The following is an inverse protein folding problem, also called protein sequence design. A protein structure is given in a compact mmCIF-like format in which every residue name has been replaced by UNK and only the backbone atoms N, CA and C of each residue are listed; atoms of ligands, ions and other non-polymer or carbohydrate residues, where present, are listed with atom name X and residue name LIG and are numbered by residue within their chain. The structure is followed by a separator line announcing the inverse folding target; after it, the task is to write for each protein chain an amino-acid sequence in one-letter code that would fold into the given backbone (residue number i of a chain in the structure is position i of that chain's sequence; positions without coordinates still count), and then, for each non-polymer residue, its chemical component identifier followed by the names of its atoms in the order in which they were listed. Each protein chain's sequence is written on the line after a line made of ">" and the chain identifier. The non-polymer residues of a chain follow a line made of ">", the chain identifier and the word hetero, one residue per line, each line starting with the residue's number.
data_IF_735274964915
#
_entry.id   IF_735274964915
#
_cell.length_a   1.000
_cell.length_b   1.000
_cell.length_c   1.000
_cell.angle_alpha   90.00
_cell.angle_beta   90.00
_cell.angle_gamma   90.00
#
_symmetry.space_group_name_H-M   'P 1'
#
loop_
_entity.id
_entity.type
_entity.pdbx_description
1 polymer ?
#
# COMPACT_ATOMS: atom_id res chain seq x y z
N UNK A 1 10.07 -8.31 -0.60
CA UNK A 1 10.18 -8.41 1.00
C UNK A 1 8.91 -6.81 1.36
N UNK A 2 8.49 -7.60 2.38
CA UNK A 2 7.36 -6.61 3.68
C UNK A 2 8.48 -5.54 4.20
N UNK A 3 7.85 -4.35 4.57
CA UNK A 3 8.82 -3.26 5.05
C UNK A 3 8.14 -3.33 6.25
N UNK A 4 8.82 -3.27 7.32
CA UNK A 4 7.98 -3.03 8.71
C UNK A 4 8.03 -1.57 9.08
N UNK A 5 6.91 -0.93 9.66
CA UNK A 5 6.70 0.28 10.14
C UNK A 5 7.56 1.10 10.81
N UNK A 6 8.40 0.46 10.93
CA UNK A 6 9.85 1.07 12.28
C UNK A 6 10.53 0.52 12.00
N UNK A 7 11.21 -0.22 10.46
CA UNK A 7 11.90 -0.40 9.56
C UNK A 7 12.60 0.63 9.59
N UNK A 8 14.22 0.16 9.56
CA UNK A 8 15.61 1.03 9.06
C UNK A 8 14.93 1.84 7.77
N UNK A 9 15.18 3.19 7.66
CA UNK A 9 15.03 3.91 6.44
C UNK A 9 16.55 3.35 5.24
N UNK A 10 16.19 3.30 4.25
CA UNK A 10 17.55 3.26 3.40
C UNK A 10 17.42 4.61 2.50
N UNK A 11 18.43 5.19 1.81
CA UNK A 11 18.69 6.07 0.55
C UNK A 11 17.94 5.49 -0.60
N UNK A 12 16.86 6.12 -0.50
CA UNK A 12 16.06 5.86 -1.82
C UNK A 12 17.07 6.48 -3.30
N UNK A 13 16.84 5.84 -4.32
CA UNK A 13 17.59 5.89 -5.80
C UNK A 13 16.91 7.41 -6.14
N UNK A 14 18.20 7.76 -7.30
CA UNK A 14 17.74 8.73 -8.28
C UNK A 14 16.46 8.57 -8.98
N UNK A 15 15.54 9.22 -9.34
CA UNK A 15 14.59 9.00 -10.36
C UNK A 15 14.38 10.36 -11.23
N UNK A 16 14.25 9.51 -12.82
CA UNK A 16 13.87 10.20 -13.55
C UNK A 16 12.10 9.89 -13.71
N UNK A 17 11.20 10.74 -13.62
CA UNK A 17 9.75 10.66 -13.63
C UNK A 17 9.60 11.49 -14.76
N UNK A 18 8.83 11.09 -15.42
CA UNK A 18 8.66 12.31 -16.75
C UNK A 18 6.87 12.62 -16.63
N UNK A 19 6.35 11.65 -16.15
CA UNK A 19 4.77 11.47 -16.17
C UNK A 19 4.28 12.58 -15.26
N UNK A 20 3.35 13.72 -16.16
CA UNK A 20 2.37 14.71 -15.48
C UNK A 20 2.54 14.02 -14.43
N UNK A 21 1.37 12.99 -13.92
CA UNK A 21 1.05 12.44 -13.30
C UNK A 21 1.62 12.79 -11.65
N UNK A 22 2.84 12.97 -11.32
CA UNK A 22 3.65 12.69 -10.27
C UNK A 22 5.28 13.74 -10.23
N UNK A 23 5.67 14.09 -11.22
CA UNK A 23 6.65 14.68 -11.59
C UNK A 23 7.38 15.93 -11.11
N UNK A 24 6.24 16.87 -10.68
CA UNK A 24 6.29 17.92 -10.29
C UNK A 24 6.97 18.23 -8.87
N UNK A 25 8.65 18.50 -8.97
CA UNK A 25 9.62 18.54 -7.65
C UNK A 25 9.13 20.14 -7.68
N UNK A 26 9.01 20.32 -6.15
CA UNK A 26 8.62 21.56 -5.70
C UNK A 26 8.64 21.74 -4.22
N UNK A 27 9.36 22.97 -3.57
CA UNK A 27 9.68 23.40 -2.04
C UNK A 27 8.21 23.89 -1.52
N UNK A 28 8.42 23.76 -0.22
CA UNK A 28 7.17 24.25 0.30
C UNK A 28 7.07 25.77 0.21
N UNK A 29 7.62 26.69 -0.04
CA UNK A 29 7.15 27.94 -0.20
C UNK A 29 6.84 28.01 -1.53
N UNK A 30 7.06 26.97 -2.60
CA UNK A 30 6.44 26.91 -4.08
C UNK A 30 5.16 26.12 -3.89
N UNK A 31 5.36 25.42 -3.16
CA UNK A 31 3.21 24.92 -2.61
C UNK A 31 2.79 25.85 -1.40
N UNK A 32 3.32 26.33 -0.84
CA UNK A 32 2.76 27.80 -0.30
C UNK A 32 2.05 28.98 -1.61
N UNK A 33 2.69 29.17 -2.46
CA UNK A 33 2.74 30.04 -3.48
C UNK A 33 1.18 29.59 -4.48
N UNK A 34 1.47 28.01 -4.92
CA UNK A 34 0.19 27.64 -4.83
C UNK A 34 -1.20 27.38 -4.51
N UNK A 35 -0.88 27.18 -2.89
CA UNK A 35 -2.11 27.12 -2.12
C UNK A 35 -2.68 28.36 -1.87
N UNK A 36 -1.78 29.39 -2.05
CA UNK A 36 -2.21 30.98 -2.08
C UNK A 36 -3.13 30.97 -3.49
N UNK A 37 -2.74 30.69 -4.96
CA UNK A 37 -3.38 30.70 -5.72
C UNK A 37 -4.66 29.84 -5.92
N UNK A 38 -4.88 28.94 -4.96
CA UNK A 38 -6.36 28.35 -4.45
C UNK A 38 -7.20 28.85 -3.90
N UNK A 39 -6.71 29.59 -2.98
CA UNK A 39 -7.49 30.35 -1.86
C UNK A 39 -8.44 31.48 -2.36
N UNK A 40 -7.28 31.93 -3.16
CA UNK A 40 -7.39 33.85 -4.33
C UNK A 40 -7.95 33.33 -5.70
N UNK A 41 -8.63 32.10 -5.58
CA UNK A 41 -9.56 31.75 -6.56
C UNK A 41 -8.84 32.06 -7.90
N UNK A 42 -7.48 31.62 -8.35
CA UNK A 42 -7.03 31.54 -9.40
C UNK A 42 -5.79 32.64 -9.57
N UNK A 43 -5.71 33.78 -8.82
CA UNK A 43 -4.56 34.84 -8.38
C UNK A 43 -3.68 34.29 -7.27
N UNK A 44 -2.04 34.29 -8.19
CA UNK A 44 -1.36 34.09 -7.33
C UNK A 44 -0.58 35.67 -7.22
N UNK A 45 0.82 35.31 -6.53
CA UNK A 45 1.49 36.63 -6.31
C UNK A 45 1.79 37.07 -7.28
N UNK A 46 2.43 37.17 -8.74
CA UNK A 46 2.25 37.89 -9.79
C UNK A 46 0.78 38.35 -10.61
N UNK A 47 -0.04 38.01 -10.14
CA UNK A 47 -1.54 38.40 -10.81
C UNK A 47 -1.75 36.74 -11.20
N UNK A 48 -3.19 37.08 -12.31
CA UNK A 48 -3.76 36.33 -12.26
C UNK A 48 -3.68 34.97 -13.06
N UNK A 49 -3.14 33.61 -12.74
CA UNK A 49 -3.16 32.37 -12.90
C UNK A 49 -3.84 31.79 -14.38
N UNK A 50 -4.96 31.65 -13.46
CA UNK A 50 -6.39 30.99 -14.17
C UNK A 50 -7.47 32.12 -13.74
N UNK A 51 -8.39 32.41 -14.79
CA UNK A 51 -9.90 32.90 -14.64
C UNK A 51 -10.59 31.80 -13.95
N UNK A 52 -11.15 32.71 -13.47
CA UNK A 52 -12.35 32.26 -12.05
C UNK A 52 -13.21 31.37 -12.52
N UNK A 53 -13.83 31.39 -14.46
CA UNK A 53 -14.35 30.52 -14.78
C UNK A 53 -13.52 29.33 -14.54
N UNK A 54 -12.39 28.74 -14.82
CA UNK A 54 -11.37 27.58 -14.72
C UNK A 54 -11.41 27.33 -13.38
N UNK A 55 -11.29 28.33 -12.28
CA UNK A 55 -11.13 28.21 -10.96
C UNK A 55 -12.03 27.33 -10.55
N UNK A 56 -13.33 27.74 -10.46
CA UNK A 56 -14.68 26.87 -10.35
C UNK A 56 -14.89 25.81 -11.24
N UNK A 57 -14.43 25.52 -12.25
CA UNK A 57 -14.57 24.34 -12.74
C UNK A 57 -13.27 23.77 -11.98
N UNK A 58 -12.43 23.64 -11.68
CA UNK A 58 -11.37 23.13 -10.91
C UNK A 58 -11.79 22.58 -9.53
N UNK A 59 -12.40 23.58 -8.97
CA UNK A 59 -12.77 22.76 -7.86
C UNK A 59 -14.36 22.26 -7.32
N UNK A 60 -15.11 22.35 -8.60
CA UNK A 60 -16.43 21.82 -8.28
C UNK A 60 -16.67 20.23 -8.69
N UNK A 61 -17.04 19.41 -7.74
CA UNK A 61 -17.64 17.90 -7.31
C UNK A 61 -17.49 17.26 -8.71
N UNK A 62 -17.02 16.83 -9.51
CA UNK A 62 -17.64 15.92 -10.69
C UNK A 62 -18.01 14.71 -10.13
N UNK A 63 -17.21 13.49 -9.94
CA UNK A 63 -17.31 12.27 -8.86
C UNK A 63 -17.57 12.17 -7.64
N UNK A 64 -18.49 10.90 -7.11
CA UNK A 64 -18.12 10.38 -5.69
C UNK A 64 -17.03 10.07 -5.47
N UNK A 65 -15.92 10.31 -4.47
CA UNK A 65 -14.85 9.63 -4.24
C UNK A 65 -14.33 10.25 -3.08
N UNK A 66 -14.84 9.09 -1.83
CA UNK A 66 -15.17 9.03 -0.64
C UNK A 66 -13.24 9.40 -0.16
N UNK A 67 -12.81 10.61 0.26
CA UNK A 67 -11.10 10.94 0.88
C UNK A 67 -11.02 9.96 1.88
N UNK A 68 -10.49 8.96 2.12
CA UNK A 68 -10.09 8.04 3.59
C UNK A 68 -11.21 7.59 4.26
N UNK A 69 -12.57 7.96 3.67
CA UNK A 69 -13.65 7.26 4.66
C UNK A 69 -14.14 8.36 5.08
N UNK A 70 -14.07 9.83 4.43
CA UNK A 70 -14.65 10.91 4.62
C UNK A 70 -15.69 11.13 3.52
N UNK A 71 -16.87 11.66 3.55
CA UNK A 71 -17.39 11.85 1.89
C UNK A 71 -17.15 13.52 1.54
N UNK A 72 -16.55 12.66 0.32
CA UNK A 72 -15.96 13.90 -0.36
C UNK A 72 -15.98 12.92 -2.36
N UNK A 73 -16.07 14.19 -3.05
CA UNK A 73 -15.71 14.16 -4.36
C UNK A 73 -14.67 14.36 -5.24
N UNK A 74 -14.21 14.11 -6.24
CA UNK A 74 -13.31 14.38 -7.10
C UNK A 74 -13.49 15.11 -8.49
N UNK A 75 -12.76 16.75 -8.49
CA UNK A 75 -12.83 17.20 -9.82
C UNK A 75 -11.35 17.33 -10.41
N UNK A 76 -11.30 18.22 -10.76
CA UNK A 76 -9.90 18.18 -12.11
C UNK A 76 -8.93 17.78 -10.99
N UNK A 77 -8.39 16.86 -10.66
CA UNK A 77 -7.42 16.29 -9.73
C UNK A 77 -6.95 16.96 -8.55
N UNK A 78 -8.44 17.19 -7.52
CA UNK A 78 -8.17 17.37 -6.74
C UNK A 78 -9.25 16.99 -6.09
N UNK A 79 -9.53 16.43 -4.38
CA UNK A 79 -10.99 16.33 -3.95
C UNK A 79 -11.71 17.65 -3.33
N UNK A 80 -12.51 17.72 -3.04
CA UNK A 80 -13.53 18.53 -2.58
C UNK A 80 -14.78 17.92 -1.31
N UNK A 81 -14.81 18.38 -0.54
CA UNK A 81 -15.43 17.97 0.03
C UNK A 81 -16.07 19.09 1.45
N UNK A 82 -17.42 19.27 1.90
CA UNK A 82 -17.93 20.28 2.80
C UNK A 82 -17.49 19.49 4.02
N UNK A 83 -16.51 19.91 5.22
CA UNK A 83 -16.56 19.70 6.20
C UNK A 83 -17.28 20.74 7.29
N UNK A 84 -18.53 20.67 8.20
CA UNK A 84 -18.83 21.64 9.35
C UNK A 84 -18.68 22.71 8.27
N UNK A 85 -19.48 22.94 7.14
CA UNK A 85 -20.08 24.27 6.35
C UNK A 85 -18.59 24.68 5.74
N UNK A 86 -17.68 24.38 6.03
CA UNK A 86 -16.25 24.73 4.96
C UNK A 86 -16.00 23.85 3.78
N UNK A 87 -15.54 24.52 2.85
CA UNK A 87 -15.23 23.93 1.65
C UNK A 87 -14.20 23.49 1.62
N UNK A 88 -13.57 22.40 1.74
CA UNK A 88 -11.82 22.21 1.62
C UNK A 88 -12.01 21.58 -0.17
N UNK A 89 -10.49 22.12 0.02
CA UNK A 89 -9.88 21.30 -1.61
C UNK A 89 -8.44 20.28 -1.08
N UNK A 90 -8.44 19.10 -1.56
CA UNK A 90 -7.09 18.52 -0.94
C UNK A 90 -6.77 17.51 -2.26
N UNK A 91 -5.59 17.07 -1.65
CA UNK A 91 -4.92 16.12 -2.40
C UNK A 91 -3.71 15.65 -1.81
N UNK A 92 -3.27 14.41 -2.44
CA UNK A 92 -2.04 13.26 -1.70
C UNK A 92 -0.97 13.07 -2.98
N UNK A 93 0.31 13.24 -2.28
CA UNK A 93 1.06 12.55 -3.53
C UNK A 93 2.26 11.96 -3.10
N UNK A 94 2.20 10.28 -3.47
CA UNK A 94 3.56 9.37 -3.01
C UNK A 94 4.41 9.15 -4.01
N UNK A 95 5.90 9.71 -3.93
CA UNK A 95 6.64 8.74 -4.47
C UNK A 95 7.56 8.22 -3.92
N UNK A 96 8.66 6.97 -4.96
CA UNK A 96 8.96 6.57 -4.47
C UNK A 96 10.07 6.89 -3.12
N UNK A 97 10.47 8.33 -3.02
CA UNK A 97 11.03 8.83 -1.90
C UNK A 97 9.98 9.59 -1.05
N UNK A 98 9.30 9.91 -1.61
CA UNK A 98 8.31 11.61 -0.55
C UNK A 98 7.22 10.86 -0.73
N UNK A 99 6.01 11.59 0.23
CA UNK A 99 4.93 11.37 0.63
C UNK A 99 4.29 12.38 1.17
N UNK A 100 3.52 13.37 0.51
CA UNK A 100 2.83 14.85 0.97
C UNK A 100 1.46 14.55 0.51
N UNK A 101 0.48 15.86 1.72
CA UNK A 101 -0.32 16.05 1.57
C UNK A 101 -0.67 17.44 1.19
N UNK A 102 -2.03 17.94 0.50
CA UNK A 102 -2.26 19.68 0.90
C UNK A 102 -3.85 19.52 1.17
N UNK A 103 -4.14 20.45 1.95
CA UNK A 103 -5.55 20.43 2.27
C UNK A 103 -5.86 22.25 2.09
N UNK A 104 -6.95 22.69 1.38
CA UNK A 104 -6.94 24.19 1.46
C UNK A 104 -8.57 24.36 1.77
N UNK A 105 -8.46 25.68 2.72
CA UNK A 105 -10.02 25.67 3.44
C UNK A 105 -10.81 26.78 2.75
N UNK A 106 -11.37 27.10 1.21
CA UNK A 106 -11.70 28.04 0.75
C UNK A 106 -12.77 28.92 1.27
N UNK A 107 -13.39 28.54 2.50
CA UNK A 107 -14.54 29.28 3.55
C UNK A 107 -13.82 30.26 4.10
N UNK A 108 -12.48 29.42 5.06
CA UNK A 108 -12.42 30.50 6.01
C UNK A 108 -10.58 31.12 5.67
N UNK A 109 -10.38 30.41 4.72
CA UNK A 109 -8.76 31.09 3.90
C UNK A 109 -7.66 30.72 4.23
N UNK A 110 -7.53 29.67 5.05
CA UNK A 110 -6.53 28.78 5.42
C UNK A 110 -6.55 27.75 4.72
N UNK A 111 -5.02 27.25 4.48
CA UNK A 111 -4.57 26.30 4.14
C UNK A 111 -2.90 25.57 4.70
N UNK A 112 -2.65 23.87 4.21
CA UNK A 112 -1.78 23.68 5.08
C UNK A 112 -0.55 22.48 3.65
N UNK A 113 0.53 22.32 3.67
CA UNK A 113 1.36 21.78 2.94
C UNK A 113 2.26 21.06 4.09
N UNK A 114 2.16 19.49 3.88
CA UNK A 114 3.26 19.23 4.47
C UNK A 114 3.85 17.86 3.32
N UNK A 115 5.16 17.63 3.79
CA UNK A 115 5.75 16.75 2.65
C UNK A 115 6.94 15.59 3.78
N UNK A 116 6.73 14.48 3.22
CA UNK A 116 8.13 13.56 4.23
C UNK A 116 9.20 13.10 3.04
N UNK A 117 10.29 13.14 3.32
CA UNK A 117 10.95 12.09 1.94
C UNK A 117 11.30 10.92 2.58
N UNK A 118 10.35 10.22 3.28
CA UNK A 118 10.24 9.22 2.77
C UNK A 118 8.83 8.01 2.31
N UNK A 119 8.66 6.78 1.70
CA UNK A 119 8.08 6.54 1.32
C UNK A 119 7.50 5.07 2.17
N UNK A 120 6.08 5.70 3.44
CA UNK A 120 5.90 4.68 4.41
C UNK A 120 4.91 4.33 4.28
N UNK A 121 4.81 3.35 3.12
CA UNK A 121 3.78 2.22 2.75
C UNK A 121 2.71 2.51 2.79
N UNK A 122 2.25 3.66 1.69
CA UNK A 122 0.70 4.37 1.73
C UNK A 122 0.25 5.25 2.82
N UNK A 123 1.27 5.74 4.06
CA UNK A 123 1.61 6.66 4.75
C UNK A 123 1.39 8.04 3.87
N UNK A 124 0.54 8.64 4.72
CA UNK A 124 0.31 10.28 3.46
C UNK A 124 0.15 11.20 5.14
N UNK A 125 1.18 13.02 5.23
CA UNK A 125 0.75 13.45 5.78
C UNK A 125 -0.64 14.35 6.09
N UNK A 126 -1.30 13.49 6.11
CA UNK A 126 -2.35 14.15 5.94
C UNK A 126 -3.31 14.50 7.66
N UNK A 127 -2.51 13.98 8.39
CA UNK A 127 -3.34 14.03 9.41
C UNK A 127 -2.44 15.00 10.08
N UNK A 128 -1.07 15.66 9.70
CA UNK A 128 -0.54 17.07 10.00
C UNK A 128 -1.05 17.83 9.04
N UNK A 129 -1.09 18.13 8.01
CA UNK A 129 -2.26 18.97 7.05
C UNK A 129 -3.72 19.25 8.24
N UNK A 130 -4.35 18.33 8.31
CA UNK A 130 -5.48 18.88 8.70
C UNK A 130 -5.18 18.88 10.26
N UNK A 131 -4.52 19.18 11.31
CA UNK A 131 -4.32 19.45 12.52
C UNK A 131 -3.71 21.04 12.16
N UNK A 132 -2.83 21.35 10.97
CA UNK A 132 -2.45 22.50 10.96
C UNK A 132 -3.83 23.27 10.66
N UNK A 133 -5.12 23.16 9.92
CA UNK A 133 -6.18 23.63 9.42
C UNK A 133 -6.58 23.62 11.00
N UNK A 134 -7.18 22.88 11.59
CA UNK A 134 -7.96 22.72 12.81
C UNK A 134 -6.85 24.00 13.97
N UNK A 135 -5.86 24.06 14.13
CA UNK A 135 -5.42 24.56 14.95
C UNK A 135 -5.27 26.27 14.13
N UNK A 136 -5.33 26.55 12.97
CA UNK A 136 -5.53 27.73 12.26
C UNK A 136 -6.91 28.22 12.98
N UNK A 137 -8.04 27.34 12.56
CA UNK A 137 -9.42 27.91 12.87
C UNK A 137 -9.90 27.77 14.25
N UNK A 138 -9.13 27.35 15.41
CA UNK A 138 -9.04 27.41 16.44
C UNK A 138 -8.51 28.87 17.04
N UNK A 139 -7.58 28.79 16.70
CA UNK A 139 -6.53 30.07 16.92
C UNK A 139 -7.48 32.00 16.15
N UNK A 140 -7.81 31.58 14.63
CA UNK A 140 -8.40 32.44 14.49
C UNK A 140 -10.15 33.75 15.23
N UNK A 141 -10.74 31.99 15.64
CA UNK A 141 -11.77 32.49 16.50
C UNK A 141 -11.34 32.40 18.27
N UNK A 142 -10.57 32.91 18.58
CA UNK A 142 -9.61 32.63 20.01
C UNK A 142 -10.66 31.68 20.61
N UNK A 143 -10.55 30.47 20.20
CA UNK A 143 -10.98 28.79 20.34
C UNK A 143 -9.84 28.04 21.52
N UNK A 144 -10.08 27.14 22.15
CA UNK A 144 -9.30 26.12 22.46
C UNK A 144 -8.45 25.19 21.61
N UNK A 145 -7.26 25.35 21.76
CA UNK A 145 -6.60 24.23 21.09
C UNK A 145 -6.40 23.15 20.76
N UNK A 146 -6.74 22.31 19.69
CA UNK A 146 -6.95 21.32 19.46
C UNK A 146 -5.56 20.56 20.18
N UNK A 147 -6.41 19.33 20.74
CA UNK A 147 -5.38 18.25 21.32
C UNK A 147 -4.46 17.82 19.84
N UNK A 148 -3.14 17.51 20.45
CA UNK A 148 -2.37 16.75 18.87
C UNK A 148 -3.02 15.53 19.24
N UNK A 149 -2.88 14.91 17.54
CA UNK A 149 -3.64 14.22 16.96
C UNK A 149 -2.59 12.74 17.44
N UNK A 150 -3.74 11.67 18.07
CA UNK A 150 -2.90 10.41 18.86
C UNK A 150 -1.97 9.88 17.58
N UNK A 151 -0.83 9.37 18.57
CA UNK A 151 0.12 8.82 17.50
C UNK A 151 -0.73 7.33 16.73
N UNK A 152 -0.58 6.78 15.84
CA UNK A 152 -0.97 5.65 15.04
C UNK A 152 -0.47 4.36 16.21
N UNK A 153 -1.67 3.70 16.17
CA UNK A 153 -1.35 2.17 16.93
C UNK A 153 -0.17 1.53 17.19
N UNK A 154 0.69 1.28 17.51
CA UNK A 154 1.84 0.52 17.68
C UNK A 154 1.82 -0.86 16.62
N UNK A 155 2.17 -0.92 15.63
CA UNK A 155 2.15 -1.88 14.02
C UNK A 155 2.27 -3.60 15.42
N UNK A 156 2.90 -3.82 16.43
CA UNK A 156 3.00 -4.76 17.11
C UNK A 156 1.49 -4.88 18.27
N UNK A 157 0.36 -4.31 17.76
CA UNK A 157 -1.03 -4.13 18.85
C UNK A 157 -1.62 -5.34 17.97
N UNK A 158 -2.44 -6.77 18.50
CA UNK A 158 -2.76 -7.63 17.19
C UNK A 158 -4.05 -7.53 18.87
N UNK A 159 -5.28 -6.77 19.21
CA UNK A 159 -6.34 -6.94 19.69
C UNK A 159 -6.71 -8.36 19.72
N UNK A 160 -6.95 -9.00 18.81
CA UNK A 160 -7.01 -10.35 18.68
C UNK A 160 -5.87 -11.58 18.77
N UNK A 161 -4.85 -11.23 18.80
CA UNK A 161 -3.89 -11.89 19.07
C UNK A 161 -4.20 -13.74 18.83
N UNK A 162 -5.27 -14.01 20.56
CA UNK A 162 -5.39 -15.56 20.99
C UNK A 162 -5.80 -16.00 19.77
N UNK A 163 -6.65 -15.72 18.49
CA UNK A 163 -7.00 -15.97 17.53
C UNK A 163 -6.19 -17.28 16.83
N UNK A 164 -5.19 -16.34 16.21
CA UNK A 164 -3.60 -17.12 15.94
C UNK A 164 -2.79 -17.89 16.59
N UNK A 165 -3.34 -18.21 17.99
CA UNK A 165 -1.95 -18.52 19.05
C UNK A 165 -2.21 -20.53 18.85
N UNK A 166 -1.37 -21.18 18.60
CA UNK A 166 -1.62 -22.29 18.45
C UNK A 166 -0.19 -22.97 17.90
N UNK A 167 -0.12 -24.39 16.90
CA UNK A 167 0.63 -24.93 16.30
C UNK A 167 0.11 -25.16 15.35
N UNK A 168 0.42 -25.02 13.70
CA UNK A 168 0.41 -25.15 12.43
C UNK A 168 1.40 -26.03 11.85
N UNK A 169 1.14 -27.44 10.81
CA UNK A 169 1.67 -27.84 10.43
C UNK A 169 1.43 -28.18 8.96
N UNK A 170 2.60 -27.76 8.60
CA UNK A 170 3.04 -28.13 6.98
C UNK A 170 3.25 -29.79 6.92
N UNK A 171 2.95 -30.02 4.99
CA UNK A 171 2.83 -31.65 4.68
C UNK A 171 4.20 -31.75 5.26
N UNK A 172 5.10 -31.61 5.14
CA UNK A 172 5.97 -32.23 5.36
C UNK A 172 6.50 -32.55 7.20
N UNK A 173 5.67 -32.06 7.49
CA UNK A 173 5.69 -31.86 9.12
C UNK A 173 6.60 -30.88 10.04
N UNK A 174 6.82 -30.05 9.51
CA UNK A 174 7.54 -28.56 9.81
C UNK A 174 6.01 -27.81 10.34
N UNK A 175 6.50 -27.29 11.83
CA UNK A 175 5.79 -26.51 12.65
C UNK A 175 5.79 -24.70 12.66
N UNK A 176 4.74 -24.29 12.51
CA UNK A 176 4.78 -23.06 12.68
C UNK A 176 3.61 -22.50 14.53
N UNK A 177 4.58 -22.29 15.32
CA UNK A 177 4.12 -22.23 16.70
C UNK A 177 4.07 -20.85 17.08
N UNK A 178 2.77 -20.38 17.56
CA UNK A 178 2.14 -19.15 17.47
C UNK A 178 1.81 -19.07 18.78
N UNK A 179 2.31 -17.86 19.54
CA UNK A 179 1.92 -17.73 20.97
C UNK A 179 1.14 -16.31 21.17
N UNK A 180 -0.19 -16.08 22.08
CA UNK A 180 -0.84 -14.43 22.13
C UNK A 180 -0.04 -14.07 24.21
N UNK A 181 0.60 -12.94 24.04
CA UNK A 181 0.41 -12.45 25.42
C UNK A 181 -0.20 -11.65 25.00
N UNK A 182 -1.12 -11.21 25.98
CA UNK A 182 -1.71 -10.08 25.95
C UNK A 182 -1.83 -9.53 24.02
N UNK A 183 -1.98 -8.18 24.21
CA UNK A 183 -2.25 -7.79 22.22
C UNK A 183 -1.02 -7.69 21.51
N UNK A 184 -0.16 -8.89 21.76
CA UNK A 184 1.04 -9.32 20.93
C UNK A 184 0.76 -10.94 20.73
N UNK A 185 0.48 -10.94 19.31
CA UNK A 185 1.13 -11.95 18.61
C UNK A 185 2.47 -12.54 18.28
N UNK A 186 2.87 -13.85 18.79
CA UNK A 186 4.61 -14.14 19.01
C UNK A 186 4.80 -15.43 17.73
N UNK A 187 6.15 -15.31 17.00
CA UNK A 187 6.08 -16.69 16.41
C UNK A 187 7.65 -17.25 17.02
N UNK A 188 6.93 -18.45 17.24
CA UNK A 188 8.08 -19.20 18.24
C UNK A 188 9.09 -19.50 17.09
N UNK A 189 10.85 -18.83 17.43
CA UNK A 189 11.89 -19.22 16.59
C UNK A 189 12.98 -19.48 17.56
N UNK A 190 13.38 -20.58 17.61
CA UNK A 190 14.67 -21.11 18.58
C UNK A 190 14.14 -20.03 19.90
N UNK A 191 14.98 -19.99 20.84
CA UNK A 191 14.92 -19.80 22.25
C UNK A 191 14.35 -18.77 22.32
N UNK A 192 14.38 -17.83 21.05
CA UNK A 192 13.58 -16.21 21.37
C UNK A 192 12.59 -15.82 20.58
N UNK A 193 11.22 -15.59 21.49
CA UNK A 193 9.78 -15.50 20.40
C UNK A 193 10.18 -14.29 19.87
N UNK A 194 9.50 -14.35 18.28
CA UNK A 194 9.41 -12.77 17.60
C UNK A 194 7.97 -12.58 17.98
N UNK A 195 8.20 -10.47 18.04
CA UNK A 195 6.91 -10.33 17.92
C UNK A 195 6.68 -9.58 16.88
N UNK A 196 5.31 -10.16 16.20
CA UNK A 196 4.82 -9.47 14.76
C UNK A 196 4.36 -8.63 14.78
N UNK A 197 4.24 -7.66 13.80
CA UNK A 197 3.93 -6.67 13.11
C UNK A 197 2.88 -6.71 12.31
N UNK A 198 1.74 -6.17 12.46
CA UNK A 198 0.45 -6.53 11.49
C UNK A 198 0.67 -5.08 9.60
N UNK A 199 0.70 -5.63 8.61
CA UNK A 199 0.68 -5.76 7.59
C UNK A 199 -0.84 -5.30 7.39
N UNK A 200 -1.59 -5.99 7.51
CA UNK A 200 -2.95 -5.84 7.22
C UNK A 200 -3.89 -7.12 7.69
N UNK A 201 -5.44 -6.89 7.57
CA UNK A 201 -6.11 -8.23 8.37
C UNK A 201 -5.64 -9.80 7.91
N UNK A 202 -5.36 -10.28 8.64
CA UNK A 202 -4.71 -11.47 8.80
C UNK A 202 -3.39 -11.57 8.25
N UNK A 203 -2.87 -10.44 8.08
CA UNK A 203 -1.33 -10.74 7.41
C UNK A 203 -0.62 -9.81 8.72
N UNK A 204 0.57 -10.73 8.61
CA UNK A 204 1.86 -10.14 9.46
C UNK A 204 3.16 -10.30 8.92
N UNK A 205 4.33 -9.31 9.40
CA UNK A 205 5.63 -9.39 8.85
C UNK A 205 6.27 -9.70 10.36
N UNK A 206 7.26 -10.91 9.74
CA UNK A 206 7.94 -11.34 11.00
C UNK A 206 9.45 -10.89 10.61
N UNK A 207 9.81 -9.97 11.66
CA UNK A 207 11.40 -9.51 11.90
C UNK A 207 12.42 -10.35 11.97
N UNK A 208 12.35 -11.16 11.01
CA UNK A 208 13.67 -12.38 10.94
C UNK A 208 14.27 -12.46 9.39
N UNK A 209 15.59 -12.94 9.09
CA UNK A 209 16.06 -13.16 8.30
C UNK A 209 15.21 -14.53 7.28
N UNK A 210 15.03 -15.52 7.97
CA UNK A 210 14.03 -17.04 7.55
C UNK A 210 12.71 -16.36 6.79
N UNK A 211 12.02 -14.67 7.61
CA UNK A 211 10.68 -14.93 7.11
C UNK A 211 10.94 -13.05 6.38
N UNK A 212 12.23 -12.70 5.53
CA UNK A 212 11.72 -11.37 5.34
C UNK A 212 11.49 -11.14 4.00
N UNK A 213 10.96 -12.22 3.17
CA UNK A 213 10.28 -12.87 1.54
C UNK A 213 9.46 -12.18 1.67
N UNK A 214 8.48 -12.49 2.26
CA UNK A 214 6.97 -12.58 2.24
C UNK A 214 6.09 -12.58 3.34
N UNK A 215 5.17 -12.08 3.55
CA UNK A 215 4.25 -11.79 4.80
C UNK A 215 4.14 -13.43 5.27
N UNK A 216 3.80 -13.29 6.48
CA UNK A 216 2.80 -14.56 7.34
C UNK A 216 1.35 -13.81 7.47
N UNK A 217 0.95 -15.13 6.33
CA UNK A 217 -0.91 -14.49 6.02
C UNK A 217 -1.50 -15.35 6.66
N UNK A 218 -2.77 -15.14 6.99
CA UNK A 218 -3.53 -16.43 7.52
C UNK A 218 -5.03 -16.60 7.03
N UNK A 219 -5.69 -17.54 6.86
CA UNK A 219 -6.72 -17.81 6.16
C UNK A 219 -7.70 -18.58 7.20
N UNK A 220 -8.83 -18.41 7.00
CA UNK A 220 -10.08 -18.09 7.91
C UNK A 220 -10.87 -19.48 7.20
N UNK A 221 -11.86 -20.40 7.90
CA UNK A 221 -12.63 -21.26 8.15
C UNK A 221 -13.86 -20.56 9.13
N UNK A 222 -14.49 -19.56 8.08
CA UNK A 222 -15.77 -18.64 9.04
C UNK A 222 -14.85 -18.19 9.85
N UNK A 223 -15.14 -17.87 11.20
CA UNK A 223 -14.18 -17.05 12.57
C UNK A 223 -12.66 -17.72 12.85
N UNK A 224 -12.26 -19.25 12.52
CA UNK A 224 -11.26 -19.69 13.16
C UNK A 224 -10.34 -19.71 11.55
N UNK A 225 -9.10 -19.29 13.05
CA UNK A 225 -7.82 -19.05 11.95
C UNK A 225 -7.81 -21.11 11.79
N UNK A 226 -7.67 -21.60 10.22
CA UNK A 226 -7.69 -23.01 10.45
C UNK A 226 -6.02 -23.11 9.64
N UNK A 227 -5.47 -22.23 8.93
CA UNK A 227 -4.22 -22.37 7.69
C UNK A 227 -3.13 -20.82 7.74
N UNK A 228 -1.99 -21.10 7.96
CA UNK A 228 -0.76 -20.11 7.36
C UNK A 228 0.08 -20.55 6.14
N UNK A 229 0.09 -19.48 5.62
CA UNK A 229 1.07 -19.04 4.79
C UNK A 229 2.44 -17.94 4.31
N UNK A 230 3.39 -18.97 4.09
CA UNK A 230 4.73 -17.64 3.70
C UNK A 230 5.59 -17.67 2.31
N UNK A 231 4.95 -17.41 1.59
CA UNK A 231 5.20 -17.55 0.35
C UNK A 231 4.86 -18.75 -0.59
N UNK A 232 5.01 -19.63 -0.59
CA UNK A 232 4.84 -21.12 -1.20
C UNK A 232 4.71 -21.73 -0.02
N UNK A 233 5.08 -21.51 0.94
CA UNK A 233 4.94 -22.40 2.03
C UNK A 233 3.49 -22.11 3.07
N UNK A 234 3.17 -23.54 3.72
CA UNK A 234 1.54 -23.42 3.94
C UNK A 234 1.21 -24.86 4.85
N UNK A 235 0.90 -24.41 6.18
CA UNK A 235 0.78 -24.90 7.34
C UNK A 235 -1.00 -25.27 7.62
N UNK A 236 -1.72 -25.93 8.38
CA UNK A 236 -2.87 -26.24 8.62
C UNK A 236 -3.05 -26.45 10.10
N UNK A 237 -3.76 -26.35 10.66
CA UNK A 237 -4.35 -26.83 11.67
C UNK A 237 -5.28 -28.26 12.15
N UNK A 238 -5.54 -28.79 13.20
CA UNK A 238 -7.11 -29.38 12.92
C UNK A 238 -8.44 -29.37 12.58
N UNK A 239 -8.31 -28.01 12.78
CA UNK A 239 -9.84 -27.33 12.32
C UNK A 239 -9.49 -27.27 10.82
N UNK A 240 -8.84 -27.33 10.17
CA UNK A 240 -8.81 -27.30 8.56
C UNK A 240 -9.35 -28.79 7.85
N UNK A 241 -10.25 -28.13 7.06
CA UNK A 241 -11.18 -29.32 6.84
C UNK A 241 -10.91 -29.13 4.49
N UNK A 242 -10.32 -28.67 4.29
CA UNK A 242 -10.18 -28.50 2.83
C UNK A 242 -9.01 -29.65 1.96
N UNK A 243 -9.01 -29.22 0.61
CA UNK A 243 -8.34 -29.70 0.47
C UNK A 243 -6.82 -29.81 0.70
N UNK A 244 -6.01 -31.29 0.38
CA UNK A 244 -4.83 -31.61 0.86
C UNK A 244 -4.37 -31.52 0.00
N UNK A 245 -4.07 -32.18 -1.44
CA UNK A 245 -3.39 -32.03 -2.55
C UNK A 245 -4.28 -30.82 -3.95
N UNK A 246 -2.88 -30.42 -4.20
CA UNK A 246 -3.83 -29.49 -5.52
C UNK A 246 -3.01 -29.72 -6.82
N UNK A 247 -3.94 -30.03 -7.91
CA UNK A 247 -3.12 -30.32 -9.02
C UNK A 247 -2.93 -28.50 -9.67
N UNK A 248 -2.13 -28.36 -10.41
CA UNK A 248 -1.77 -27.19 -11.50
C UNK A 248 -0.83 -27.50 -12.64
N UNK A 249 -1.17 -27.08 -13.82
CA UNK A 249 -0.69 -26.76 -14.92
C UNK A 249 0.99 -27.03 -14.45
N UNK A 250 1.38 -28.09 -15.09
CA UNK A 250 2.96 -28.24 -15.03
C UNK A 250 3.72 -27.20 -15.56
N UNK A 251 3.54 -26.73 -16.05
CA UNK A 251 3.78 -25.24 -17.54
C UNK A 251 4.13 -24.28 -16.50
N UNK A 252 3.30 -23.98 -15.35
CA UNK A 252 3.57 -23.28 -14.39
C UNK A 252 5.18 -23.30 -13.60
N UNK A 253 5.87 -24.58 -13.51
CA UNK A 253 6.80 -24.53 -13.07
C UNK A 253 8.11 -23.97 -14.02
N UNK A 254 7.64 -23.77 -14.87
CA UNK A 254 8.56 -22.95 -15.98
C UNK A 254 8.38 -21.42 -15.75
N UNK A 255 7.46 -20.79 -14.92
CA UNK A 255 7.29 -19.37 -14.78
C UNK A 255 7.55 -19.07 -13.05
N UNK A 256 7.45 -19.88 -12.81
CA UNK A 256 7.71 -19.74 -10.97
C UNK A 256 9.50 -19.17 -10.94
N UNK A 257 9.69 -18.42 -10.40
CA UNK A 257 10.96 -17.99 -9.84
C UNK A 257 11.04 -16.16 -9.05
N UNK A 258 12.46 -15.71 -9.26
CA UNK A 258 12.33 -14.51 -9.37
C UNK A 258 12.49 -13.40 -10.12
N UNK A 259 11.87 -12.56 -10.87
CA UNK A 259 11.93 -11.80 -11.95
C UNK A 259 12.11 -10.38 -11.25
N UNK A 260 13.01 -9.38 -11.82
CA UNK A 260 13.57 -8.20 -11.53
C UNK A 260 13.13 -7.33 -12.78
N UNK A 261 12.33 -5.70 -12.47
CA UNK A 261 12.71 -4.98 -13.35
C UNK A 261 13.10 -3.92 -12.58
N UNK A 262 13.99 -3.37 -13.58
CA UNK A 262 14.71 -1.59 -13.39
C UNK A 262 13.94 -0.51 -13.07
N UNK A 263 12.22 -0.54 -13.14
CA UNK A 263 11.65 0.45 -12.99
C UNK A 263 11.52 0.40 -11.41
N UNK A 264 11.85 1.48 -10.47
CA UNK A 264 11.93 1.58 -8.95
C UNK A 264 10.76 1.74 -8.28
N UNK A 265 9.77 1.42 -8.65
CA UNK A 265 8.47 1.65 -8.71
C UNK A 265 7.80 0.41 -8.28
N UNK A 266 8.48 -1.04 -9.05
CA UNK A 266 8.12 -2.28 -8.62
C UNK A 266 9.07 -3.62 -8.04
N UNK A 267 10.49 -3.11 -8.86
CA UNK A 267 11.82 -3.81 -8.24
C UNK A 267 11.83 -4.88 -8.83
N UNK A 268 11.49 -5.43 -7.27
CA UNK A 268 11.49 -7.59 -7.84
C UNK A 268 10.19 -7.99 -7.35
N UNK A 269 9.77 -9.00 -7.87
CA UNK A 269 8.48 -9.69 -8.03
C UNK A 269 9.12 -11.45 -7.74
N UNK A 270 8.08 -11.80 -7.14
CA UNK A 270 8.36 -13.44 -7.15
C UNK A 270 7.17 -13.94 -7.60
N UNK A 271 7.32 -14.86 -8.19
CA UNK A 271 6.27 -15.74 -8.91
C UNK A 271 6.34 -17.75 -8.27
N UNK A 272 5.33 -17.96 -7.69
CA UNK A 272 5.35 -19.04 -7.15
C UNK A 272 4.01 -20.50 -7.43
N UNK A 273 3.45 -21.85 -7.13
CA UNK A 273 2.43 -22.06 -6.66
C UNK A 273 2.34 -22.44 -5.39
N UNK A 274 1.07 -21.61 -4.93
CA UNK A 274 0.70 -22.11 -4.06
C UNK A 274 -0.97 -22.33 -3.92
N UNK A 275 -1.65 -23.78 -3.11
CA UNK A 275 -2.61 -24.51 -3.30
C UNK A 275 -3.15 -24.48 -4.93
N UNK A 276 -2.37 -24.98 -6.02
CA UNK A 276 -2.63 -25.60 -7.15
C UNK A 276 -2.91 -23.71 -8.01
N UNK A 277 -2.59 -22.55 -7.37
CA UNK A 277 -3.21 -21.23 -7.86
C UNK A 277 -1.42 -20.78 -7.82
N UNK A 278 -1.33 -19.87 -9.30
CA UNK A 278 0.12 -19.48 -9.41
C UNK A 278 -0.48 -18.08 -8.61
N UNK A 279 1.14 -17.37 -7.89
CA UNK A 279 0.79 -16.11 -7.28
C UNK A 279 1.84 -15.00 -7.48
N UNK A 280 1.61 -13.94 -7.33
CA UNK A 280 2.92 -13.02 -7.74
C UNK A 280 3.01 -12.45 -6.49
N UNK A 281 3.89 -12.51 -5.58
CA UNK A 281 4.17 -11.53 -4.69
C UNK A 281 3.03 -12.05 -3.49
N UNK A 282 3.12 -13.12 -2.62
CA UNK A 282 2.26 -13.36 -2.16
C UNK A 282 1.14 -12.62 -1.67
N UNK A 283 0.65 -12.00 -2.66
CA UNK A 283 -0.67 -11.09 -2.67
C UNK A 283 -1.77 -11.71 -3.79
N UNK A 284 -1.43 -12.03 -5.01
CA UNK A 284 -1.51 -11.56 -6.04
C UNK A 284 -2.02 -12.68 -6.84
N UNK A 285 -3.53 -13.47 -6.31
CA UNK A 285 -3.03 -14.16 -7.53
C UNK A 285 -3.46 -14.53 -8.74
N UNK A 286 -3.21 -15.10 -9.70
CA UNK A 286 -3.03 -14.90 -11.07
C UNK A 286 -4.35 -15.64 -11.95
N UNK A 287 -5.20 -15.53 -12.94
CA UNK A 287 -5.80 -16.41 -13.35
C UNK A 287 -5.73 -16.58 -15.09
N UNK A 288 -5.75 -17.69 -15.61
CA UNK A 288 -5.17 -18.17 -17.04
C UNK A 288 -6.15 -17.51 -17.77
N UNK A 289 -5.71 -16.60 -18.78
CA UNK A 289 -6.02 -16.19 -20.09
C UNK A 289 -6.32 -17.14 -20.60
N UNK A 290 -5.32 -18.01 -20.93
CA UNK A 290 -4.84 -18.32 -22.24
C UNK A 290 -2.94 -18.76 -22.23
N UNK A 291 -2.20 -19.75 -23.16
CA UNK A 291 -0.79 -19.96 -22.75
C UNK A 291 0.08 -18.82 -22.79
N UNK A 292 0.70 -18.66 -21.41
CA UNK A 292 1.38 -17.88 -21.12
C UNK A 292 0.53 -16.43 -20.38
N UNK A 293 -0.05 -16.51 -20.73
CA UNK A 293 -1.08 -14.80 -20.23
C UNK A 293 -1.92 -15.11 -19.23
N UNK A 294 -1.87 -14.33 -18.30
CA UNK A 294 -2.53 -14.29 -17.32
C UNK A 294 -3.39 -12.81 -17.26
N UNK A 295 -4.54 -12.94 -16.07
CA UNK A 295 -4.77 -11.75 -15.20
C UNK A 295 -4.89 -11.54 -14.02
N UNK A 296 -4.48 -10.36 -12.97
CA UNK A 296 -4.89 -10.32 -11.90
C UNK A 296 -6.30 -11.04 -11.43
N UNK A 297 -6.35 -11.92 -10.50
CA UNK A 297 -7.69 -11.93 -9.78
C UNK A 297 -8.33 -11.04 -9.28
N UNK A 298 -9.07 -10.23 -9.14
CA UNK A 298 -9.97 -8.99 -9.08
C UNK A 298 -11.37 -8.79 -9.71
N UNK A 299 -11.37 -7.50 -10.15
CA UNK A 299 -12.43 -7.10 -11.54
C UNK A 299 -12.14 -7.60 -12.65
N UNK A 300 -13.19 -8.33 -13.17
CA UNK A 300 -13.17 -8.90 -14.56
C UNK A 300 -12.85 -8.21 -15.60
N UNK A 301 -13.01 -6.72 -15.59
CA UNK A 301 -13.59 -5.61 -16.27
C UNK A 301 -11.56 -5.05 -16.16
N UNK A 302 -10.91 -5.64 -15.16
CA UNK A 302 -9.67 -5.13 -15.34
C UNK A 302 -8.67 -5.38 -16.59
N UNK A 303 -8.13 -4.47 -17.08
CA UNK A 303 -7.54 -4.55 -18.63
C UNK A 303 -6.13 -5.25 -18.04
N UNK A 304 -5.43 -5.13 -16.60
CA UNK A 304 -4.06 -5.51 -16.48
C UNK A 304 -3.90 -7.04 -16.60
N UNK A 305 -2.87 -7.45 -17.59
CA UNK A 305 -2.51 -8.65 -18.29
C UNK A 305 -0.95 -8.54 -17.76
N UNK A 306 -0.87 -10.16 -17.50
CA UNK A 306 0.65 -10.91 -17.20
C UNK A 306 1.04 -12.12 -18.17
N UNK A 307 2.06 -11.47 -18.72
CA UNK A 307 2.41 -12.30 -20.39
C UNK A 307 4.21 -12.86 -20.03
N UNK A 308 4.44 -13.80 -20.38
CA UNK A 308 5.00 -14.56 -20.18
C UNK A 308 5.74 -15.15 -22.03
N UNK A 309 6.66 -14.40 -22.18
CA UNK A 309 6.83 -14.33 -23.85
C UNK A 309 8.24 -15.30 -24.12
N UNK A 310 9.09 -14.82 -23.32
CA UNK A 310 10.56 -15.33 -23.48
C UNK A 310 11.02 -16.64 -22.99
N UNK A 311 10.62 -18.07 -23.33
CA UNK A 311 11.34 -19.07 -22.70
C UNK A 311 12.49 -20.02 -23.24
N UNK A 312 13.59 -19.72 -22.06
CA UNK A 312 14.89 -20.39 -22.55
C UNK A 312 15.01 -21.98 -21.27
N UNK A 313 15.09 -23.07 -22.17
CA UNK A 313 15.74 -24.18 -21.62
C UNK A 313 14.72 -24.29 -20.29
N UNK A 314 13.76 -24.02 -21.01
CA UNK A 314 11.81 -24.51 -20.02
C UNK A 314 11.87 -23.50 -18.54
N UNK A 315 12.54 -22.31 -19.13
CA UNK A 315 12.02 -21.51 -17.90
C UNK A 315 11.68 -19.90 -18.70
N UNK A 316 10.55 -19.35 -18.28
CA UNK A 316 10.41 -17.77 -18.59
C UNK A 316 11.25 -16.93 -18.12
N UNK A 317 12.11 -16.43 -18.96
CA UNK A 317 13.41 -15.55 -18.35
C UNK A 317 12.64 -14.17 -18.41
N UNK A 318 11.66 -13.53 -18.95
CA UNK A 318 11.01 -12.36 -18.97
C UNK A 318 9.52 -12.73 -19.00
N UNK A 319 8.55 -11.27 -17.91
CA UNK A 319 7.43 -11.22 -18.04
C UNK A 319 7.24 -10.10 -18.51
N UNK A 320 5.82 -9.54 -18.96
CA UNK A 320 5.24 -8.12 -19.32
C UNK A 320 4.16 -8.36 -18.30
N UNK A 321 3.96 -7.06 -17.19
CA UNK A 321 2.90 -6.83 -16.55
C UNK A 321 2.28 -5.27 -17.11
N UNK A 322 1.79 -5.81 -17.94
CA UNK A 322 0.76 -4.31 -18.63
C UNK A 322 1.69 -3.53 -18.69
N UNK A 323 3.29 -3.45 -19.76
CA UNK A 323 3.64 -2.45 -20.34
C UNK A 323 5.14 -2.38 -19.51
N UNK A 324 5.22 -3.35 -18.13
CA UNK A 324 6.24 -2.85 -17.38
C UNK A 324 6.83 -4.55 -17.59
N UNK A 325 8.13 -4.31 -17.84
CA UNK A 325 9.27 -5.64 -17.89
C UNK A 325 9.47 -6.15 -16.96
N UNK A 326 9.93 -7.30 -16.63
CA UNK A 326 10.42 -8.18 -15.35
C UNK A 326 11.10 -8.95 -16.41
N UNK A 327 12.50 -9.11 -15.41
CA UNK A 327 13.55 -10.31 -16.25
C UNK A 327 13.61 -10.97 -15.29
N UNK A 328 14.05 -12.71 -15.49
CA UNK A 328 14.51 -12.94 -14.68
C UNK A 328 15.88 -13.22 -14.28
N UNK A 329 16.10 -13.67 -12.53
CA UNK A 329 17.11 -13.23 -12.10
C UNK A 329 17.28 -14.41 -11.07
N UNK A 330 19.10 -14.51 -10.84
CA UNK A 330 18.81 -15.67 -9.84
C UNK A 330 19.25 -15.06 -8.75
N UNK A 331 20.27 -14.30 -8.83
CA UNK A 331 20.84 -13.82 -7.18
C UNK A 331 20.17 -13.17 -6.00
N UNK A 332 20.42 -13.80 -5.06
CA UNK A 332 19.49 -13.37 -3.88
C UNK A 332 18.74 -12.09 -3.46
#
# INVERSE_FOLDING_TARGET
>A
RPFPLRGKLAEAPWLEVPEAAGSVAATSGDMVAYLQMLLNRGVGSRGRVISEKSFKLLVTPAIKAPFRGEDASYGYGLWTSDVSNRTLVRHTGGMVAFSSAMDADLTDGFAAFASVNANLRGYRPVAVTRYALDLLHAASRNQELPALPAPSATPDSVKNAADYAGTLTAPDGKKLVLTAQGDKLMLQNGRQPIVLELAGRDRFIVKHPDYDLFTLSFGRDKDAVVEAFHGPDWWTNERYSGAKVFEYPKEWDTLTGRYRSDNPWYGSSRLFVRKGRLILDDQQFLIPLGPGVFRPQGDVNEAERITFDTLVNGKAMHFNFSGIDFYRTFTP
#
